data_IF_530204275070
#
_entry.id   IF_530204275070
#
_cell.length_a   1.000
_cell.length_b   1.000
_cell.length_c   1.000
_cell.angle_alpha   90.00
_cell.angle_beta   90.00
_cell.angle_gamma   90.00
#
_symmetry.space_group_name_H-M   'P 1'
#
loop_
_entity.id
_entity.type
_entity.pdbx_description
1 polymer ?
#
# COMPACT_ATOMS: atom_id res chain seq x y z
N UNK A 1 20.14 1.82 -16.38
CA UNK A 1 18.82 1.25 -16.89
C UNK A 1 17.88 2.97 -17.14
N UNK A 2 17.48 3.37 -18.02
CA UNK A 2 16.64 4.45 -18.03
C UNK A 2 15.46 4.41 -17.46
N UNK A 3 14.38 5.50 -17.01
CA UNK A 3 13.31 5.16 -15.99
C UNK A 3 12.35 3.96 -16.72
N UNK A 4 12.39 4.09 -18.12
CA UNK A 4 11.51 3.87 -19.18
C UNK A 4 11.18 2.55 -18.17
N UNK A 5 12.46 1.73 -19.07
CA UNK A 5 13.03 0.16 -18.49
C UNK A 5 12.43 -0.46 -17.03
N UNK A 6 12.87 0.43 -16.23
CA UNK A 6 12.30 0.16 -14.69
C UNK A 6 10.68 0.19 -14.41
N UNK A 7 10.16 1.15 -15.08
CA UNK A 7 8.47 1.08 -15.63
C UNK A 7 8.19 -0.27 -15.91
N UNK A 8 8.89 -0.38 -17.09
CA UNK A 8 8.27 -1.89 -17.97
C UNK A 8 8.40 -2.64 -17.10
N UNK A 9 9.67 -3.11 -16.63
CA UNK A 9 10.39 -4.29 -15.75
C UNK A 9 8.88 -4.43 -14.46
N UNK A 10 8.69 -3.28 -13.58
CA UNK A 10 7.76 -2.76 -12.26
C UNK A 10 6.23 -4.18 -12.20
N UNK A 11 5.55 -3.02 -13.83
CA UNK A 11 4.91 -3.66 -14.12
C UNK A 11 4.64 -4.98 -14.82
N UNK A 12 5.29 -5.63 -15.28
CA UNK A 12 5.94 -7.05 -15.59
C UNK A 12 5.37 -7.95 -14.46
N UNK A 13 6.53 -7.69 -13.40
CA UNK A 13 6.57 -8.04 -12.18
C UNK A 13 5.01 -8.28 -11.66
N UNK A 14 4.68 -7.37 -11.14
CA UNK A 14 3.24 -6.58 -11.01
C UNK A 14 2.43 -7.71 -11.42
N UNK A 15 2.23 -8.17 -12.76
CA UNK A 15 1.48 -8.70 -13.65
C UNK A 15 1.20 -10.21 -13.57
N UNK A 16 2.62 -10.29 -13.17
CA UNK A 16 2.94 -11.83 -12.68
C UNK A 16 2.62 -12.59 -11.88
N UNK A 17 2.78 -11.21 -10.47
CA UNK A 17 2.28 -11.55 -9.14
C UNK A 17 0.79 -12.07 -9.28
N UNK A 18 -0.10 -11.41 -9.80
CA UNK A 18 -1.16 -11.25 -9.85
C UNK A 18 -1.75 -12.20 -10.32
N UNK A 19 -0.85 -13.08 -11.80
CA UNK A 19 -1.35 -14.14 -12.19
C UNK A 19 -1.46 -15.70 -11.55
N UNK A 20 -0.13 -15.32 -11.03
CA UNK A 20 0.41 -16.55 -9.63
C UNK A 20 -0.83 -16.82 -8.79
N UNK A 21 -1.12 -15.38 -8.23
CA UNK A 21 -2.37 -15.53 -6.84
C UNK A 21 -3.50 -16.10 -7.56
N UNK A 22 -4.11 -15.63 -8.45
CA UNK A 22 -5.03 -16.02 -9.18
C UNK A 22 -4.86 -17.73 -9.64
N UNK A 23 -3.86 -18.87 -10.11
CA UNK A 23 -4.01 -19.88 -10.54
C UNK A 23 -3.54 -20.47 -9.45
N UNK A 24 -4.51 -21.74 -9.39
CA UNK A 24 -4.16 -22.69 -8.31
C UNK A 24 -3.12 -23.86 -8.51
N UNK A 25 -2.12 -23.83 -7.89
CA UNK A 25 -0.76 -24.33 -7.93
C UNK A 25 -0.18 -24.80 -7.28
N UNK A 26 0.59 -25.62 -7.17
CA UNK A 26 1.15 -26.63 -6.24
C UNK A 26 2.81 -26.21 -5.54
N UNK A 27 3.07 -25.31 -6.12
CA UNK A 27 4.07 -24.25 -5.93
C UNK A 27 4.02 -22.82 -6.18
N UNK A 28 2.85 -21.99 -5.41
CA UNK A 28 2.94 -21.42 -5.20
C UNK A 28 3.78 -20.12 -4.69
N UNK A 29 4.29 -20.99 -3.56
CA UNK A 29 5.10 -20.09 -2.50
C UNK A 29 6.17 -19.67 -3.03
N UNK A 30 7.03 -20.76 -3.56
CA UNK A 30 8.57 -20.29 -4.07
C UNK A 30 8.26 -19.60 -5.60
N UNK A 31 7.32 -19.53 -6.19
CA UNK A 31 7.10 -18.34 -7.03
C UNK A 31 7.03 -17.19 -6.93
N UNK A 32 6.27 -17.07 -5.87
CA UNK A 32 5.96 -15.43 -5.42
C UNK A 32 7.04 -15.21 -4.30
N UNK A 33 7.51 -15.95 -3.29
CA UNK A 33 8.65 -15.45 -2.82
C UNK A 33 10.08 -15.39 -3.77
N UNK A 34 9.95 -15.71 -5.07
CA UNK A 34 11.37 -15.16 -6.07
C UNK A 34 10.50 -13.72 -6.88
N UNK A 35 9.33 -14.03 -7.11
CA UNK A 35 8.61 -12.36 -7.60
C UNK A 35 8.79 -11.35 -6.84
N UNK A 36 8.72 -11.88 -5.09
CA UNK A 36 9.43 -10.77 -4.26
C UNK A 36 10.53 -10.14 -4.05
N UNK A 37 11.29 -11.05 -4.30
CA UNK A 37 12.67 -10.44 -4.01
C UNK A 37 12.65 -9.70 -5.76
N UNK A 38 12.53 -10.19 -6.42
CA UNK A 38 13.00 -9.45 -7.70
C UNK A 38 12.21 -7.97 -7.56
N UNK A 39 11.28 -8.03 -7.36
CA UNK A 39 9.79 -6.69 -7.01
C UNK A 39 11.05 -5.80 -6.37
N UNK A 40 11.36 -6.68 -4.91
CA UNK A 40 12.37 -5.76 -4.08
C UNK A 40 13.83 -5.18 -5.02
N UNK A 41 14.12 -5.97 -5.32
CA UNK A 41 15.21 -4.80 -6.23
C UNK A 41 15.07 -3.78 -7.31
N UNK A 42 13.46 -4.16 -8.17
CA UNK A 42 13.43 -3.27 -9.03
C UNK A 42 13.27 -1.76 -8.31
N UNK A 43 11.68 -1.94 -7.05
CA UNK A 43 11.60 -0.58 -6.58
C UNK A 43 13.26 -0.69 -5.68
N UNK A 44 13.96 -0.85 -5.09
CA UNK A 44 15.33 -0.61 -4.55
C UNK A 44 16.11 0.80 -5.91
N UNK A 45 16.12 -0.24 -7.16
CA UNK A 45 16.47 0.87 -8.12
C UNK A 45 15.74 2.11 -8.92
N UNK A 46 14.38 1.81 -8.55
CA UNK A 46 13.40 3.05 -9.30
C UNK A 46 13.70 4.15 -7.67
N UNK A 47 13.88 3.82 -6.77
CA UNK A 47 14.48 4.87 -5.44
C UNK A 47 15.52 5.27 -5.73
N UNK A 48 16.65 4.77 -6.46
CA UNK A 48 17.65 5.55 -7.05
C UNK A 48 17.60 6.78 -7.69
N UNK A 49 16.39 6.73 -8.58
CA UNK A 49 16.19 8.12 -9.38
C UNK A 49 15.99 8.77 -8.67
N UNK A 50 16.19 10.27 -9.36
CA UNK A 50 15.99 11.54 -8.62
C UNK A 50 14.29 11.88 -8.52
N UNK A 51 13.21 12.23 -7.02
CA UNK A 51 12.14 12.47 -6.68
C UNK A 51 11.43 11.40 -6.35
N UNK A 52 12.06 9.98 -6.49
CA UNK A 52 11.73 8.63 -6.55
C UNK A 52 12.25 7.93 -5.54
N UNK A 53 12.72 8.37 -4.75
CA UNK A 53 13.35 8.12 -3.57
C UNK A 53 12.67 7.15 -2.26
N UNK A 54 11.26 7.75 -2.22
CA UNK A 54 10.05 7.37 -1.49
C UNK A 54 9.26 6.70 -2.28
N UNK A 55 9.27 6.16 -3.52
CA UNK A 55 8.16 5.15 -4.25
C UNK A 55 7.91 3.85 -3.31
N UNK A 56 6.99 3.73 -3.30
CA UNK A 56 5.82 2.37 -2.47
C UNK A 56 6.27 2.38 -1.33
N UNK A 57 6.60 4.13 -0.63
CA UNK A 57 6.85 3.48 0.93
C UNK A 57 5.76 4.42 1.34
N UNK A 58 5.10 4.34 2.99
CA UNK A 58 4.17 4.93 2.90
C UNK A 58 4.47 6.57 2.91
N UNK A 59 3.17 7.08 2.70
CA UNK A 59 3.18 8.92 3.16
C UNK A 59 3.87 9.21 4.38
N UNK A 60 4.34 10.26 5.13
CA UNK A 60 5.15 10.67 5.77
C UNK A 60 3.78 11.17 6.77
N UNK A 61 3.76 10.83 7.61
CA UNK A 61 2.36 11.85 8.54
C UNK A 61 2.49 13.16 7.93
N UNK A 62 3.30 13.89 8.32
CA UNK A 62 4.20 15.17 7.40
C UNK A 62 2.82 15.56 5.98
N UNK A 63 2.95 14.66 5.23
CA UNK A 63 2.11 14.55 3.94
C UNK A 63 0.64 14.50 4.43
N UNK A 64 0.44 13.63 5.42
CA UNK A 64 -0.83 13.70 4.97
C UNK A 64 -1.45 14.81 5.94
N UNK A 65 -0.59 15.58 6.71
CA UNK A 65 -1.57 16.74 7.88
C UNK A 65 -1.38 17.79 6.82
N UNK A 66 -0.14 18.11 5.71
CA UNK A 66 -0.14 19.19 4.66
C UNK A 66 -1.66 18.80 3.51
N UNK A 67 -1.87 17.48 3.50
CA UNK A 67 -3.18 17.41 2.70
C UNK A 67 -4.46 17.56 3.63
N UNK A 68 -4.49 17.35 4.82
CA UNK A 68 -5.33 17.83 5.86
C UNK A 68 -5.62 19.02 5.78
N UNK A 69 -4.67 19.97 5.06
CA UNK A 69 -5.12 21.68 4.55
C UNK A 69 -5.87 21.90 4.11
N UNK A 70 -6.32 21.47 3.04
CA UNK A 70 -7.33 20.97 1.87
C UNK A 70 -9.15 20.16 2.49
N UNK A 71 -8.74 19.60 3.85
CA UNK A 71 -10.39 19.08 3.64
C UNK A 71 -9.80 18.03 4.71
N UNK A 72 -10.32 16.81 4.73
CA UNK A 72 -10.51 16.09 5.84
C UNK A 72 -9.46 14.77 5.30
N UNK A 73 -8.64 14.14 5.92
CA UNK A 73 -7.61 13.27 5.60
C UNK A 73 -8.03 11.86 7.42
N UNK A 74 -9.07 11.23 6.78
CA UNK A 74 -9.33 9.66 7.35
C UNK A 74 -9.00 8.74 7.43
N UNK A 75 -7.97 7.57 8.21
CA UNK A 75 -7.14 6.96 8.10
C UNK A 75 -7.74 5.61 8.52
N UNK A 76 -8.74 4.98 7.99
CA UNK A 76 -9.40 3.67 8.32
C UNK A 76 -8.46 2.39 8.95
N UNK A 77 -8.50 1.65 9.74
CA UNK A 77 -8.43 0.07 9.73
C UNK A 77 -8.98 -0.30 10.43
N UNK A 78 -9.41 -1.52 9.65
CA UNK A 78 -10.76 -2.84 9.65
C UNK A 78 -10.00 -4.26 9.77
N UNK A 79 -9.59 -4.78 11.23
CA UNK A 79 -9.46 -5.58 11.49
C UNK A 79 -10.23 -6.62 12.09
N UNK A 80 -9.71 -8.01 12.29
CA UNK A 80 -10.95 -8.46 13.36
C UNK A 80 -10.47 -8.41 14.62
N UNK A 81 -9.69 -7.63 15.18
CA UNK A 81 -9.41 -7.22 16.94
C UNK A 81 -10.39 -5.52 16.74
N UNK A 82 -10.12 -5.04 15.64
CA UNK A 82 -10.72 -3.64 16.08
C UNK A 82 -10.67 -3.22 15.04
N UNK A 83 -11.55 -2.01 14.71
CA UNK A 83 -12.53 -1.26 13.45
C UNK A 83 -11.69 0.24 14.19
N UNK A 84 -10.80 1.15 13.36
CA UNK A 84 -10.58 2.42 13.97
C UNK A 84 -10.60 2.84 12.65
N UNK A 85 -10.57 4.57 13.26
CA UNK A 85 -10.25 5.46 12.29
C UNK A 85 -9.90 6.38 13.14
N UNK A 86 -8.44 6.83 12.20
CA UNK A 86 -8.05 8.06 12.66
C UNK A 86 -7.68 8.85 12.18
N UNK A 87 -8.31 10.56 12.53
CA UNK A 87 -8.30 11.54 12.11
C UNK A 87 -6.99 12.65 11.97
N UNK A 88 -6.78 12.58 10.91
CA UNK A 88 -5.09 13.58 10.76
C UNK A 88 -5.53 14.90 10.22
N UNK A 89 -5.13 15.74 11.43
CA UNK A 89 -5.65 17.53 11.30
C UNK A 89 -4.64 18.27 10.78
N UNK A 90 -4.24 19.07 10.13
CA UNK A 90 -3.19 20.10 9.46
C UNK A 90 -2.17 20.50 10.76
N UNK A 91 -2.84 20.37 11.74
CA UNK A 91 -2.25 20.68 13.25
C UNK A 91 -2.60 19.95 14.37
N UNK A 92 -1.30 19.46 14.94
CA UNK A 92 -1.34 18.43 16.07
C UNK A 92 -1.45 17.53 16.10
N UNK A 93 -1.88 16.31 16.91
CA UNK A 93 -2.05 15.13 17.34
C UNK A 93 -3.35 14.29 16.62
N UNK A 94 -3.06 13.54 15.64
CA UNK A 94 -4.25 12.64 15.04
C UNK A 94 -5.26 11.69 16.09
N UNK A 95 -6.18 12.45 15.83
CA UNK A 95 -7.50 11.90 16.93
C UNK A 95 -7.95 10.43 16.69
N UNK A 96 -7.97 9.90 17.78
CA UNK A 96 -8.42 8.16 17.25
C UNK A 96 -10.34 7.89 17.53
N UNK A 97 -11.00 7.34 16.68
CA UNK A 97 -11.83 7.14 16.85
C UNK A 97 -12.71 5.68 16.60
N UNK A 98 -12.47 4.56 17.98
CA UNK A 98 -12.96 3.44 17.36
C UNK A 98 -14.11 3.30 16.95
N UNK A 99 -14.75 2.43 15.90
CA UNK A 99 -15.45 2.51 15.20
C UNK A 99 -16.73 1.26 15.72
N UNK A 100 -17.51 1.31 16.07
CA UNK A 100 -18.63 -0.07 16.67
C UNK A 100 -18.87 -0.57 15.29
N UNK A 101 -18.45 -0.91 14.82
CA UNK A 101 -18.62 -1.84 13.71
C UNK A 101 -17.11 -2.93 13.73
N UNK A 102 -17.93 -4.34 13.08
CA UNK A 102 -16.58 -5.22 12.85
C UNK A 102 -16.62 -5.33 11.44
N UNK A 103 -15.26 -6.32 11.02
CA UNK A 103 -14.70 -6.57 9.80
C UNK A 103 -15.41 -6.87 8.84
N UNK A 104 -16.85 -7.98 9.37
CA UNK A 104 -17.48 -8.65 8.59
C UNK A 104 -18.72 -7.64 8.36
N UNK A 105 -19.29 -6.62 8.97
CA UNK A 105 -19.80 -5.46 8.81
C UNK A 105 -19.51 -4.57 7.17
N UNK A 106 -17.97 -4.88 7.60
CA UNK A 106 -17.70 -4.11 6.29
C UNK A 106 -17.25 -4.71 5.03
N UNK A 107 -16.99 -5.54 5.31
CA UNK A 107 -17.37 -6.59 3.89
C UNK A 107 -18.54 -6.72 3.25
N UNK A 108 -19.20 -6.83 3.95
CA UNK A 108 -20.96 -6.62 3.45
C UNK A 108 -21.31 -5.83 2.79
N UNK A 109 -20.93 -4.41 2.95
CA UNK A 109 -21.13 -2.93 2.41
C UNK A 109 -20.26 -3.26 1.32
N UNK A 110 -19.48 -3.82 1.03
CA UNK A 110 -18.59 -4.05 -0.10
C UNK A 110 -19.39 -4.83 -1.48
N UNK A 111 -19.90 -4.97 -1.59
CA UNK A 111 -20.88 -6.17 -2.26
C UNK A 111 -22.42 -4.98 -2.64
#
# INVERSE_FOLDING_TARGET
MEGKELADEFTRLASLSRSVLDSPGTDQHGQLSHLNLEMQRVVANIRKLPGLSRFLLSPLFSDLQCAASGGLVVVVNASKYSCDALVILPDGDPVHIPLQITQENVRDLST
#
